data_IF_964959163504
#
_entry.id   IF_964959163504
#
_cell.length_a   1.000
_cell.length_b   1.000
_cell.length_c   1.000
_cell.angle_alpha   90.00
_cell.angle_beta   90.00
_cell.angle_gamma   90.00
#
_symmetry.space_group_name_H-M   'P 1'
#
loop_
_entity.id
_entity.type
_entity.pdbx_description
1 polymer ?
#
# COMPACT_ATOMS: atom_id res chain seq x y z
N UNK A 1 13.60 12.37 2.27
CA UNK A 1 12.62 12.21 1.27
C UNK A 1 13.10 13.73 0.55
N UNK A 2 13.38 13.27 -0.72
CA UNK A 2 13.71 14.72 -1.15
C UNK A 2 12.97 14.86 -2.64
N UNK A 3 12.23 13.81 -3.12
CA UNK A 3 11.14 13.59 -4.09
C UNK A 3 9.89 14.29 -3.97
N UNK A 4 9.54 14.68 -5.29
CA UNK A 4 8.06 15.51 -4.88
C UNK A 4 7.21 14.69 -4.86
N UNK A 5 5.91 15.39 -4.45
CA UNK A 5 4.43 14.65 -3.84
C UNK A 5 3.41 14.87 -4.82
N UNK A 6 2.77 13.94 -5.65
CA UNK A 6 1.98 14.34 -5.85
C UNK A 6 0.73 13.03 -6.13
N UNK A 7 -0.27 13.76 -7.39
CA UNK A 7 -1.49 12.71 -7.22
C UNK A 7 -1.66 11.93 -8.75
N UNK A 8 -1.91 10.58 -8.76
CA UNK A 8 -1.46 9.79 -10.06
C UNK A 8 -2.85 10.32 -11.01
N UNK A 9 -2.69 10.90 -11.87
CA UNK A 9 -3.82 10.89 -13.46
C UNK A 9 -4.52 9.91 -13.42
N UNK A 10 -6.13 9.99 -13.24
CA UNK A 10 -6.88 9.20 -13.70
C UNK A 10 -6.31 8.10 -14.91
N UNK A 11 -5.97 9.07 -15.89
CA UNK A 11 -5.95 8.07 -17.24
C UNK A 11 -4.47 7.67 -17.33
N UNK A 12 -3.19 8.19 -16.70
CA UNK A 12 -2.53 7.79 -16.18
C UNK A 12 -2.61 6.09 -15.27
N UNK A 13 -3.40 6.13 -14.49
CA UNK A 13 -3.93 4.96 -14.11
C UNK A 13 -4.44 3.95 -15.12
N UNK A 14 -5.47 4.70 -15.40
CA UNK A 14 -6.28 3.66 -16.21
C UNK A 14 -5.10 2.84 -17.28
N UNK A 15 -4.02 3.54 -18.33
CA UNK A 15 -3.02 3.09 -18.78
C UNK A 15 -2.52 2.18 -18.30
N UNK A 16 -1.80 2.53 -17.22
CA UNK A 16 -1.36 0.79 -16.64
C UNK A 16 -1.86 0.35 -16.35
N UNK A 17 -2.99 -0.25 -15.48
CA UNK A 17 -4.14 -1.30 -15.66
C UNK A 17 -4.48 -1.77 -16.85
N UNK A 18 -4.61 -1.46 -18.18
CA UNK A 18 -5.07 -1.57 -18.91
C UNK A 18 -3.20 -2.75 -20.10
N UNK A 19 -2.49 -1.54 -19.45
CA UNK A 19 -1.08 -2.82 -19.78
C UNK A 19 -0.66 -3.67 -19.02
N UNK A 20 -1.76 -4.04 -18.48
CA UNK A 20 -1.21 -4.91 -17.13
C UNK A 20 -2.44 -6.06 -17.38
N UNK A 21 -2.91 -7.30 -18.07
CA UNK A 21 -4.46 -7.76 -18.42
C UNK A 21 -4.08 -8.67 -17.67
N UNK A 22 -3.36 -9.35 -17.42
CA UNK A 22 -3.11 -10.30 -16.23
C UNK A 22 -2.55 -9.97 -14.60
N UNK A 23 -2.64 -8.59 -14.74
CA UNK A 23 -2.69 -8.33 -12.92
C UNK A 23 -3.47 -9.17 -11.99
N UNK A 24 -2.85 -9.79 -11.48
CA UNK A 24 -3.84 -10.70 -10.29
C UNK A 24 -3.77 -9.25 -9.03
N UNK A 25 -2.81 -8.97 -8.40
CA UNK A 25 -2.68 -7.97 -7.63
C UNK A 25 -2.14 -6.37 -7.42
N UNK A 26 -2.98 -5.78 -6.90
CA UNK A 26 -3.11 -4.29 -7.34
C UNK A 26 -3.03 -3.78 -5.50
N UNK A 27 -1.73 -3.31 -5.09
CA UNK A 27 -1.34 -2.39 -4.09
C UNK A 27 -1.49 -1.03 -4.23
N UNK A 28 -2.46 -0.63 -3.70
CA UNK A 28 -2.58 0.95 -3.81
C UNK A 28 -1.96 1.51 -2.53
N UNK A 29 -0.80 2.03 -2.83
CA UNK A 29 0.18 2.23 -1.46
C UNK A 29 1.01 2.74 -1.90
N UNK A 30 2.21 3.49 -1.18
CA UNK A 30 3.44 4.03 -1.06
C UNK A 30 3.70 4.92 0.33
N UNK A 31 4.83 5.73 -0.33
CA UNK A 31 4.94 7.18 0.56
C UNK A 31 4.02 8.28 0.50
N UNK A 32 2.78 7.63 0.66
CA UNK A 32 2.20 8.50 0.32
C UNK A 32 0.64 8.38 1.21
N UNK A 33 -0.62 8.75 1.23
CA UNK A 33 -1.94 8.38 2.04
C UNK A 33 -3.29 8.72 0.26
N UNK A 34 -3.78 6.94 0.41
CA UNK A 34 -4.29 6.96 -0.70
C UNK A 34 -5.90 7.55 -0.36
N UNK A 35 -5.84 8.03 0.69
CA UNK A 35 -7.26 8.29 1.00
C UNK A 35 -7.40 10.23 0.78
N UNK A 36 -6.29 10.80 0.22
CA UNK A 36 -6.32 12.04 -0.12
C UNK A 36 -6.47 12.23 -1.64
N UNK A 37 -6.48 11.31 -2.51
CA UNK A 37 -6.65 10.83 -3.63
C UNK A 37 -8.19 11.18 -3.98
N UNK A 38 -8.76 12.31 -4.85
CA UNK A 38 -9.95 12.49 -5.01
C UNK A 38 -10.55 11.16 -5.70
N UNK A 39 -9.80 10.68 -7.17
CA UNK A 39 -10.62 9.40 -7.70
C UNK A 39 -10.35 8.06 -6.91
N UNK A 40 -9.86 8.21 -5.72
CA UNK A 40 -9.00 6.31 -5.26
C UNK A 40 -10.02 5.44 -5.54
N UNK A 41 -11.44 5.65 -5.03
CA UNK A 41 -12.55 4.47 -4.99
C UNK A 41 -12.79 4.27 -7.11
N UNK A 42 -12.99 5.44 -7.26
CA UNK A 42 -13.11 5.48 -9.16
C UNK A 42 -11.71 4.37 -9.51
N UNK A 43 -10.55 4.30 -9.11
CA UNK A 43 -9.50 3.99 -9.32
C UNK A 43 -9.85 2.37 -8.92
N UNK A 44 -10.09 1.62 -7.72
CA UNK A 44 -10.31 0.47 -7.23
C UNK A 44 -11.61 0.24 -7.91
N UNK A 45 -12.77 0.51 -8.72
CA UNK A 45 -13.41 -0.08 -9.28
C UNK A 45 -13.09 -0.11 -11.09
N UNK A 46 -12.30 0.72 -11.55
CA UNK A 46 -11.53 0.91 -12.77
C UNK A 46 -10.85 -0.49 -12.87
N UNK A 47 -10.22 -0.86 -11.79
CA UNK A 47 -8.89 -1.85 -11.58
C UNK A 47 -9.40 -3.56 -11.69
N UNK A 48 -10.98 -3.40 -10.73
CA UNK A 48 -11.70 -4.49 -10.22
C UNK A 48 -12.63 -4.91 -12.01
N UNK A 49 -12.51 -3.42 -12.50
CA UNK A 49 -13.49 -3.60 -14.05
C UNK A 49 -13.12 -4.27 -14.78
N UNK A 50 -11.54 -4.28 -14.71
CA UNK A 50 -10.70 -5.12 -15.84
C UNK A 50 -10.25 -6.12 -15.52
N UNK A 51 -10.50 -6.60 -14.59
CA UNK A 51 -9.79 -7.82 -14.41
C UNK A 51 -8.97 -8.05 -13.17
N UNK A 52 -8.92 -7.11 -12.17
CA UNK A 52 -7.71 -7.03 -11.60
C UNK A 52 -8.19 -8.15 -10.43
N UNK A 53 -8.11 -9.01 -9.72
CA UNK A 53 -8.74 -10.06 -9.03
C UNK A 53 -8.52 -9.57 -8.12
N UNK A 54 -7.47 -8.74 -7.04
CA UNK A 54 -7.11 -8.35 -5.42
C UNK A 54 -6.82 -6.97 -5.65
N UNK A 55 -7.20 -5.95 -5.28
CA UNK A 55 -7.53 -4.55 -4.66
C UNK A 55 -6.62 -4.44 -3.34
N UNK A 56 -5.47 -4.06 -2.80
CA UNK A 56 -5.43 -3.95 -1.02
C UNK A 56 -5.43 -2.07 -1.48
N UNK A 57 -5.50 -2.04 0.05
CA UNK A 57 -5.32 -0.51 0.21
C UNK A 57 -4.51 -0.47 1.66
N UNK A 58 -3.28 0.73 1.63
CA UNK A 58 -2.77 0.64 2.70
C UNK A 58 -2.83 2.31 3.11
N UNK A 59 -3.21 2.60 4.48
CA UNK A 59 -3.38 3.87 4.67
C UNK A 59 -3.29 4.17 6.20
N UNK A 60 -2.86 5.34 6.18
CA UNK A 60 -2.86 5.92 8.19
C UNK A 60 -4.40 5.75 8.93
N UNK A 61 -5.38 5.96 8.51
CA UNK A 61 -6.46 5.80 9.15
C UNK A 61 -6.55 7.43 9.51
N UNK A 62 -5.89 8.26 9.50
CA UNK A 62 -6.27 9.91 10.06
C UNK A 62 -7.50 10.38 8.97
N UNK A 63 -7.64 9.99 8.13
CA UNK A 63 -8.80 9.96 7.26
C UNK A 63 -10.10 9.42 7.50
N UNK A 64 -10.18 8.67 8.30
CA UNK A 64 -11.73 8.03 8.63
C UNK A 64 -12.93 9.06 9.32
N UNK A 65 -13.24 8.90 8.05
CA UNK A 65 -14.49 9.87 8.52
C UNK A 65 -15.67 9.11 7.87
N UNK A 66 -16.98 9.13 8.42
CA UNK A 66 -18.13 8.70 7.92
C UNK A 66 -18.46 8.75 6.17
N UNK A 67 -18.16 9.24 5.85
CA UNK A 67 -18.32 9.74 4.88
C UNK A 67 -17.20 8.79 3.84
N UNK A 68 -15.69 8.46 4.27
CA UNK A 68 -14.75 7.58 3.77
C UNK A 68 -14.94 6.15 4.24
N UNK A 69 -15.46 6.27 5.40
CA UNK A 69 -16.21 4.98 6.14
C UNK A 69 -17.15 4.38 4.90
N UNK A 70 -18.16 5.14 4.63
CA UNK A 70 -19.64 4.60 3.75
C UNK A 70 -18.44 4.23 2.20
N UNK A 71 -18.13 4.79 1.59
CA UNK A 71 -17.20 5.07 0.46
C UNK A 71 -16.37 3.58 0.48
N UNK A 72 -15.68 3.25 1.76
CA UNK A 72 -14.55 1.97 1.40
C UNK A 72 -15.40 0.72 1.75
N UNK A 73 -16.37 0.54 2.67
CA UNK A 73 -17.83 -0.33 2.46
C UNK A 73 -18.51 -0.33 0.93
N UNK A 74 -18.74 0.71 0.63
CA UNK A 74 -19.23 1.10 -0.75
C UNK A 74 -18.06 0.41 -1.97
N UNK A 75 -16.87 0.61 -1.74
CA UNK A 75 -16.10 0.09 -2.99
C UNK A 75 -15.72 -0.94 -3.33
N UNK A 76 -15.16 -1.79 -3.96
CA UNK A 76 -14.84 -3.22 -4.61
C UNK A 76 -13.45 -3.35 -4.16
N UNK A 77 -12.72 -3.04 -2.54
CA UNK A 77 -11.72 -3.43 -2.42
C UNK A 77 -11.58 -4.52 -1.25
N UNK A 78 -10.80 -5.46 -1.84
CA UNK A 78 -10.61 -6.51 -0.94
C UNK A 78 -9.98 -6.64 0.45
N UNK A 79 -9.17 -5.81 0.61
CA UNK A 79 -8.56 -5.48 1.95
C UNK A 79 -8.12 -3.83 2.05
N UNK A 80 -8.61 -3.39 3.48
CA UNK A 80 -7.81 -1.96 3.94
C UNK A 80 -7.01 -2.39 4.81
N UNK A 81 -5.57 -2.21 4.72
CA UNK A 81 -4.54 -1.98 5.87
C UNK A 81 -4.01 -0.46 6.40
N UNK A 82 -4.35 -1.13 8.13
CA UNK A 82 -4.01 0.67 8.74
C UNK A 82 -2.15 0.66 9.14
N UNK A 83 -1.59 1.79 8.82
CA UNK A 83 -0.64 1.55 9.42
C UNK A 83 -0.23 1.93 10.91
N UNK A 84 -0.03 1.20 11.87
CA UNK A 84 -0.08 1.26 13.05
C UNK A 84 0.90 0.89 14.01
N UNK A 85 1.85 1.53 14.30
CA UNK A 85 3.02 1.64 15.11
C UNK A 85 3.04 1.31 16.31
N UNK A 86 3.48 0.08 17.29
CA UNK A 86 3.40 0.39 18.44
C UNK A 86 2.23 1.08 19.57
N UNK A 87 2.20 0.87 20.73
CA UNK A 87 1.35 1.34 21.69
C UNK A 87 1.26 2.69 21.55
N UNK A 88 0.04 3.50 22.38
CA UNK A 88 -0.85 4.85 21.79
C UNK A 88 0.65 5.79 22.51
N UNK A 89 1.28 5.46 23.16
CA UNK A 89 2.48 6.46 23.32
C UNK A 89 3.61 6.47 22.70
N UNK A 90 3.98 5.53 22.00
CA UNK A 90 4.80 4.92 21.11
C UNK A 90 4.25 5.39 19.55
N UNK A 91 3.50 5.33 19.26
CA UNK A 91 2.37 5.66 17.89
C UNK A 91 2.71 7.40 18.06
N UNK A 92 1.93 7.86 18.96
CA UNK A 92 2.13 9.39 18.98
C UNK A 92 3.37 9.72 19.20
N UNK A 93 4.55 9.45 19.39
CA UNK A 93 6.13 9.76 19.51
C UNK A 93 6.74 10.03 17.83
N UNK A 94 6.27 8.95 17.39
CA UNK A 94 6.42 8.34 15.64
C UNK A 94 5.67 8.69 14.85
N UNK A 95 4.34 9.09 14.96
CA UNK A 95 3.38 9.41 13.55
C UNK A 95 3.02 11.20 14.15
N UNK A 96 3.19 11.30 15.56
CA UNK A 96 2.90 12.53 15.77
C UNK A 96 1.05 12.77 15.77
N UNK A 97 0.09 11.86 16.04
CA UNK A 97 -1.25 11.83 15.83
C UNK A 97 -1.44 10.56 16.79
N UNK A 98 -2.62 10.95 17.90
CA UNK A 98 -3.41 10.33 18.59
C UNK A 98 -4.12 8.87 17.62
N UNK A 99 -3.77 7.80 18.95
CA UNK A 99 -4.30 7.12 18.06
C UNK A 99 -5.59 6.33 18.70
N UNK A 100 -5.80 6.75 19.36
CA UNK A 100 -7.39 6.44 20.21
C UNK A 100 -8.34 7.01 18.79
N UNK A 101 -8.12 8.29 18.61
CA UNK A 101 -9.06 8.64 17.44
C UNK A 101 -8.96 7.40 16.16
N UNK A 102 -7.96 7.49 15.55
CA UNK A 102 -8.11 6.56 14.79
C UNK A 102 -8.18 5.05 15.43
N UNK A 103 -8.55 3.80 15.90
CA UNK A 103 -8.80 3.12 16.64
C UNK A 103 -10.38 3.03 16.63
N UNK A 104 -10.84 4.14 17.33
CA UNK A 104 -12.24 4.30 16.89
C UNK A 104 -13.30 4.24 15.61
N UNK A 105 -12.18 5.10 14.83
CA UNK A 105 -13.13 4.88 13.46
C UNK A 105 -12.77 3.61 12.30
N UNK A 106 -11.38 2.91 12.93
CA UNK A 106 -11.33 1.46 12.86
C UNK A 106 -12.66 0.36 12.91
N UNK A 107 -12.77 0.86 14.18
CA UNK A 107 -14.13 0.41 15.48
C UNK A 107 -15.70 0.49 14.48
N UNK A 108 -15.49 1.74 13.88
CA UNK A 108 -16.79 1.94 13.19
C UNK A 108 -16.83 1.26 11.69
N UNK A 109 -15.39 1.31 11.32
CA UNK A 109 -15.70 0.54 9.93
C UNK A 109 -15.92 -0.99 10.29
N UNK A 110 -15.41 -1.14 10.97
CA UNK A 110 -15.74 -2.68 11.45
C UNK A 110 -17.12 -3.07 11.24
N UNK A 111 -17.73 -2.22 11.98
CA UNK A 111 -18.73 -2.54 12.45
C UNK A 111 -19.96 -2.56 11.34
N UNK A 112 -19.73 -1.24 10.60
CA UNK A 112 -20.18 -1.42 9.28
C UNK A 112 -20.51 -2.29 8.59
N UNK A 113 -18.57 -2.53 7.80
CA UNK A 113 -18.30 -3.88 7.22
C UNK A 113 -19.01 -4.92 7.42
N UNK A 114 -19.15 -5.53 8.79
CA UNK A 114 -19.86 -6.70 9.29
C UNK A 114 -21.29 -6.77 8.55
N UNK A 115 -22.31 -5.26 8.35
CA UNK A 115 -23.31 -5.33 8.27
C UNK A 115 -23.51 -5.65 6.46
N UNK A 116 -22.66 -4.82 5.89
CA UNK A 116 -22.94 -4.53 4.48
C UNK A 116 -22.19 -5.27 3.56
N UNK A 117 -20.73 -5.28 4.08
CA UNK A 117 -19.20 -6.11 3.47
C UNK A 117 -18.72 -6.78 4.35
N UNK A 118 -18.97 -8.17 4.28
CA UNK A 118 -18.30 -9.00 5.38
C UNK A 118 -17.49 -9.63 4.92
N UNK A 119 -17.15 -9.41 3.42
CA UNK A 119 -16.33 -10.28 2.69
C UNK A 119 -14.65 -9.08 2.62
N UNK A 120 -14.59 -7.74 2.82
CA UNK A 120 -14.09 -6.85 3.40
C UNK A 120 -13.25 -7.01 3.81
N UNK A 121 -12.09 -7.16 4.04
CA UNK A 121 -10.76 -7.53 4.68
C UNK A 121 -10.09 -6.55 5.23
N UNK A 122 -9.96 -6.99 7.07
CA UNK A 122 -9.41 -5.31 7.20
C UNK A 122 -8.25 -6.11 7.89
N UNK A 123 -7.26 -5.04 8.07
CA UNK A 123 -5.43 -5.46 8.75
C UNK A 123 -4.94 -4.71 9.64
N UNK A 124 -4.51 -4.65 10.20
CA UNK A 124 -3.04 -3.32 10.86
C UNK A 124 -1.49 -4.45 10.07
N UNK A 125 -0.65 -3.16 9.60
CA UNK A 125 0.61 -3.38 9.87
C UNK A 125 1.22 -2.64 10.94
N UNK A 126 2.37 -3.28 11.25
CA UNK A 126 3.31 -2.55 11.89
C UNK A 126 5.02 -2.79 11.69
N UNK A 127 5.59 -1.82 11.68
CA UNK A 127 6.79 -1.35 11.48
C UNK A 127 7.78 -2.18 12.38
N UNK A 128 8.36 -3.14 12.36
CA UNK A 128 9.36 -3.83 13.56
C UNK A 128 10.76 -2.58 13.85
N UNK A 129 10.92 -1.80 14.62
CA UNK A 129 12.33 -1.37 14.76
C UNK A 129 12.59 -1.29 16.58
N UNK A 130 13.68 -0.52 16.34
CA UNK A 130 14.38 -0.34 18.12
C UNK A 130 13.06 0.61 19.18
N UNK A 131 12.74 1.66 18.08
CA UNK A 131 11.76 1.97 19.18
C UNK A 131 10.10 1.68 19.19
N UNK A 132 10.05 0.49 18.52
CA UNK A 132 8.84 0.04 18.32
C UNK A 132 8.63 -1.84 19.22
N UNK A 133 10.00 -2.29 18.93
CA UNK A 133 9.73 -3.78 19.41
C UNK A 133 9.21 -4.17 20.65
N UNK A 134 9.65 -3.58 21.99
CA UNK A 134 8.93 -3.50 22.94
C UNK A 134 7.27 -3.36 23.26
N UNK A 135 6.85 -3.14 21.66
CA UNK A 135 5.49 -3.05 21.88
C UNK A 135 4.47 -4.31 21.12
N UNK A 136 5.70 -4.78 20.17
CA UNK A 136 4.90 -5.84 19.56
C UNK A 136 3.85 -6.91 20.39
N UNK A 137 3.83 -7.70 20.80
CA UNK A 137 3.17 -8.04 22.01
C UNK A 137 1.51 -8.13 22.62
N UNK A 138 1.92 -6.88 23.11
CA UNK A 138 0.52 -5.81 23.32
C UNK A 138 -0.49 -5.73 21.96
N UNK A 139 0.51 -5.28 20.74
CA UNK A 139 -0.27 -4.67 19.47
C UNK A 139 -0.77 -6.32 19.45
N UNK A 140 -0.19 -7.10 18.97
CA UNK A 140 -1.08 -8.47 18.49
C UNK A 140 -1.87 -8.89 19.49
N UNK A 141 -1.93 -8.54 20.54
CA UNK A 141 -3.01 -9.16 21.15
C UNK A 141 -4.06 -8.28 20.84
N UNK A 142 -4.27 -7.23 21.34
CA UNK A 142 -4.92 -5.99 21.00
C UNK A 142 -5.55 -6.36 19.59
N UNK A 143 -4.63 -6.17 18.57
CA UNK A 143 -5.27 -5.33 16.97
C UNK A 143 -5.74 -6.93 16.60
N UNK A 144 -5.45 -8.03 17.16
CA UNK A 144 -6.26 -9.71 16.92
C UNK A 144 -7.68 -9.17 17.24
N UNK A 145 -8.42 -8.84 18.12
CA UNK A 145 -9.38 -8.81 18.52
C UNK A 145 -10.63 -7.59 17.75
N UNK A 146 -9.27 -7.03 16.81
CA UNK A 146 -10.59 -5.63 16.04
C UNK A 146 -10.37 -6.35 14.58
N UNK A 147 -8.72 -6.60 13.82
CA UNK A 147 -9.05 -6.97 13.16
C UNK A 147 -8.85 -8.04 12.42
N UNK A 148 -8.97 -8.22 10.78
CA UNK A 148 -9.22 -9.68 10.13
C UNK A 148 -7.34 -10.01 10.79
N UNK A 149 -6.79 -9.48 10.09
CA UNK A 149 -4.94 -9.43 10.17
C UNK A 149 -4.44 -8.47 10.58
N UNK A 150 -3.20 -9.19 11.56
CA UNK A 150 -2.15 -8.68 11.99
C UNK A 150 -0.80 -8.94 11.75
N UNK A 151 0.18 -7.91 10.84
CA UNK A 151 1.12 -7.99 10.16
C UNK A 151 2.00 -7.17 10.60
N UNK A 152 3.75 -8.04 11.12
CA UNK A 152 4.71 -7.77 11.43
C UNK A 152 5.57 -7.22 9.67
N UNK A 153 6.38 -6.27 10.01
CA UNK A 153 7.17 -6.16 9.15
C UNK A 153 8.73 -5.69 8.88
N UNK A 154 9.57 -5.78 9.03
CA UNK A 154 10.49 -5.30 9.62
C UNK A 154 10.82 -3.64 8.67
N UNK A 155 11.59 -2.45 9.65
CA UNK A 155 11.91 -1.38 8.96
C UNK A 155 12.76 -1.53 7.80
N UNK A 156 12.18 -1.39 6.45
CA UNK A 156 13.07 -1.44 5.09
C UNK A 156 14.06 -0.53 5.24
N UNK A 157 15.34 -0.57 5.15
CA UNK A 157 16.13 0.27 5.23
C UNK A 157 17.07 0.05 3.86
N UNK A 158 17.62 1.08 2.79
CA UNK A 158 18.69 0.83 1.69
C UNK A 158 19.57 0.87 2.57
N UNK A 159 20.21 -0.50 2.10
CA UNK A 159 21.54 -0.91 2.05
C UNK A 159 22.55 -1.48 1.07
N UNK A 160 23.33 -1.69 0.92
CA UNK A 160 24.33 -2.11 -0.14
C UNK A 160 23.64 -3.92 0.07
N UNK A 161 23.42 -4.18 -1.38
CA UNK A 161 23.13 -5.74 -1.42
C UNK A 161 23.99 -6.12 -2.17
N UNK A 162 24.76 -7.81 -1.20
CA UNK A 162 25.78 -8.46 -2.03
C UNK A 162 24.95 -9.24 -2.62
N UNK A 163 23.58 -9.92 -2.88
CA UNK A 163 22.79 -10.45 -3.18
C UNK A 163 21.52 -10.08 -3.63
N UNK A 164 21.17 -10.34 -4.67
CA UNK A 164 19.85 -10.21 -5.84
C UNK A 164 18.76 -10.25 -4.48
N UNK A 165 17.54 -9.37 -5.04
CA UNK A 165 16.18 -8.95 -4.50
C UNK A 165 15.23 -10.23 -4.94
N UNK A 166 15.23 -10.73 -4.23
CA UNK A 166 13.86 -11.69 -4.66
C UNK A 166 12.95 -11.49 -4.27
N UNK A 167 12.13 -10.00 -4.03
CA UNK A 167 11.11 -9.29 -3.98
C UNK A 167 10.47 -8.93 -5.66
N UNK A 168 11.03 -8.35 -6.64
CA UNK A 168 11.17 -7.73 -7.12
C UNK A 168 10.71 -8.98 -8.63
N UNK A 169 11.73 -10.33 -8.37
CA UNK A 169 11.57 -11.25 -8.99
C UNK A 169 11.12 -12.60 -8.13
N UNK A 170 10.26 -12.77 -7.62
CA UNK A 170 9.72 -13.69 -7.08
C UNK A 170 9.38 -14.90 -7.64
N UNK A 171 9.91 -16.03 -7.68
CA UNK A 171 9.47 -17.79 -8.03
C UNK A 171 8.15 -17.63 -8.42
N UNK A 172 7.26 -17.04 -8.05
CA UNK A 172 5.78 -17.24 -8.08
C UNK A 172 5.28 -15.77 -8.56
N UNK A 173 5.54 -14.70 -8.10
CA UNK A 173 5.30 -13.58 -8.90
C UNK A 173 6.39 -12.25 -8.77
N UNK A 174 6.48 -11.28 -9.81
CA UNK A 174 7.27 -10.29 -9.69
C UNK A 174 6.20 -9.11 -9.35
N UNK A 175 7.39 -7.89 -8.82
CA UNK A 175 6.30 -6.74 -8.40
C UNK A 175 7.25 -5.56 -9.46
N UNK A 176 6.17 -4.47 -9.49
CA UNK A 176 6.93 -3.58 -9.84
C UNK A 176 6.12 -2.47 -9.28
N UNK A 177 6.46 -0.56 -9.05
CA UNK A 177 5.79 0.28 -8.37
C UNK A 177 5.63 1.10 -9.76
N UNK A 178 4.74 1.27 -9.91
CA UNK A 178 4.45 2.76 -10.47
C UNK A 178 4.11 3.76 -9.81
N UNK A 179 5.28 4.49 -9.95
CA UNK A 179 4.78 6.01 -9.38
C UNK A 179 3.84 7.32 -9.36
N UNK A 180 3.29 8.11 -8.87
CA UNK A 180 2.25 9.10 -9.26
C UNK A 180 2.23 9.75 -10.72
N UNK A 181 3.89 9.91 -10.75
CA UNK A 181 4.32 10.79 -12.18
C UNK A 181 4.53 9.84 -13.19
N UNK A 182 4.55 8.55 -13.03
CA UNK A 182 4.33 7.49 -14.03
C UNK A 182 5.80 6.92 -14.23
N UNK A 183 6.97 7.07 -13.32
CA UNK A 183 7.99 6.42 -13.57
C UNK A 183 7.74 4.84 -12.75
N UNK A 184 8.47 4.37 -13.06
CA UNK A 184 8.53 3.08 -12.64
C UNK A 184 9.86 2.85 -11.98
N UNK A 185 9.63 2.01 -10.76
CA UNK A 185 10.60 1.40 -10.01
C UNK A 185 10.79 0.47 -9.29
N UNK A 186 12.02 -0.70 -9.09
CA UNK A 186 11.51 -2.25 -9.06
C UNK A 186 11.30 -2.48 -7.72
N UNK A 187 11.16 -1.39 -6.69
CA UNK A 187 10.65 -1.68 -5.33
C UNK A 187 10.40 -0.43 -4.56
N UNK A 188 9.37 -0.79 -3.78
CA UNK A 188 8.25 0.82 -2.67
C UNK A 188 9.77 1.16 -1.93
N UNK A 189 10.73 0.16 -1.59
CA UNK A 189 11.88 1.11 -0.41
C UNK A 189 12.76 1.80 -1.23
N UNK A 190 12.23 1.99 -2.41
CA UNK A 190 13.81 3.33 -3.45
C UNK A 190 12.48 4.38 -3.59
N UNK A 191 12.74 5.15 -1.78
CA UNK A 191 11.89 6.22 -1.75
C UNK A 191 12.15 7.30 -2.55
N UNK A 192 13.57 7.59 -3.29
CA UNK A 192 14.00 8.49 -3.60
C UNK A 192 13.68 8.62 -5.69
N UNK A 193 13.21 7.11 -5.40
CA UNK A 193 13.25 6.52 -7.23
C UNK A 193 14.46 6.51 -7.62
N UNK A 194 15.94 6.04 -7.21
CA UNK A 194 16.93 6.55 -7.81
C UNK A 194 17.88 5.39 -8.58
N UNK A 195 16.49 4.57 -8.53
CA UNK A 195 16.76 3.34 -9.22
C UNK A 195 15.42 3.21 -10.71
N UNK A 196 14.93 4.35 -10.72
CA UNK A 196 14.58 4.58 -11.87
C UNK A 196 14.71 3.94 -13.50
N UNK A 197 13.98 2.91 -13.72
CA UNK A 197 13.61 2.18 -15.04
C UNK A 197 13.41 2.93 -16.19
N UNK A 198 12.20 3.60 -15.77
CA UNK A 198 12.05 4.14 -16.83
C UNK A 198 10.41 4.95 -16.05
N UNK A 199 10.21 5.51 -17.25
CA UNK A 199 8.32 6.05 -17.04
C UNK A 199 7.41 5.49 -18.27
N UNK A 200 6.06 5.02 -17.93
CA UNK A 200 5.01 4.77 -18.22
C UNK A 200 4.13 5.59 -19.48
N UNK A 201 5.02 7.37 -19.11
CA UNK A 201 4.24 7.73 -20.14
C UNK A 201 5.12 7.77 -21.59
N UNK A 202 6.31 7.43 -21.58
CA UNK A 202 6.95 6.87 -22.70
C UNK A 202 7.10 5.96 -22.91
N UNK A 203 6.71 4.96 -22.24
CA UNK A 203 7.14 3.67 -22.86
C UNK A 203 5.81 2.35 -21.94
N UNK A 204 6.07 1.01 -22.71
CA UNK A 204 5.17 0.56 -21.88
C UNK A 204 5.29 -0.56 -20.56
N UNK A 205 4.57 -0.86 -19.95
CA UNK A 205 5.05 -1.52 -18.74
C UNK A 205 6.00 -3.07 -18.91
N UNK A 206 5.27 -3.36 -19.83
CA UNK A 206 6.04 -4.72 -20.74
C UNK A 206 7.53 -4.22 -21.32
N UNK A 207 7.23 -3.45 -21.65
CA UNK A 207 9.32 -2.76 -22.29
C UNK A 207 10.18 -2.86 -21.05
N UNK A 208 9.17 -1.77 -19.66
CA UNK A 208 10.00 -1.44 -18.96
C UNK A 208 10.29 -2.54 -18.15
N UNK A 209 9.59 -3.83 -18.06
CA UNK A 209 9.85 -4.55 -17.26
C UNK A 209 10.91 -5.60 -17.31
N UNK A 210 11.50 -5.54 -19.40
CA UNK A 210 12.24 -6.57 -20.24
C UNK A 210 13.06 -5.46 -20.38
N UNK A 211 13.24 -4.25 -19.75
CA UNK A 211 15.03 -3.45 -19.83
C UNK A 211 15.68 -4.27 -19.64
N UNK A 212 17.04 -3.62 -20.09
CA UNK A 212 18.53 -3.83 -19.77
C UNK A 212 18.78 -2.97 -17.99
N UNK A 213 18.02 -2.07 -17.64
CA UNK A 213 17.93 -2.04 -15.90
C UNK A 213 17.17 -2.87 -15.18
N UNK A 214 16.29 -3.44 -15.53
CA UNK A 214 15.72 -4.70 -14.52
C UNK A 214 16.87 -5.70 -14.75
N UNK A 215 17.02 -5.89 -16.03
CA UNK A 215 17.74 -7.26 -16.07
C UNK A 215 19.20 -7.14 -14.95
N UNK A 216 19.92 -5.94 -15.10
CA UNK A 216 20.98 -5.73 -14.33
C UNK A 216 20.84 -5.93 -12.73
N UNK A 217 19.58 -5.83 -11.92
CA UNK A 217 18.98 -6.38 -10.95
C UNK A 217 18.93 -7.60 -10.80
N UNK A 218 18.70 -8.59 -11.52
CA UNK A 218 18.42 -10.15 -12.01
C UNK A 218 19.87 -10.93 -11.95
N UNK A 219 21.18 -10.29 -11.95
CA UNK A 219 22.33 -10.61 -11.84
C UNK A 219 22.71 -10.06 -10.55
#
# INVERSE_FOLDING_TARGET
MTREGGFMDFDLFKKVIDECPDLEHLCMHNWGEPLLHQDIFKMIDYAKSNGVSYVVMNTNGTLLTDKIINSIVDSRLDIIRFSIDGSEKTFKKIRGVDLEKIEKNIIKLKKEKELKRPDLEMGVVFTLEEDTEKDVEDYVIHWKRIVDHVRLQPKLITSPRTEICPEPFGKEYGKLVVLWDGRVIPCCVDYNASLTIGNVKADTILNLWKNKKIDSLRE
#
